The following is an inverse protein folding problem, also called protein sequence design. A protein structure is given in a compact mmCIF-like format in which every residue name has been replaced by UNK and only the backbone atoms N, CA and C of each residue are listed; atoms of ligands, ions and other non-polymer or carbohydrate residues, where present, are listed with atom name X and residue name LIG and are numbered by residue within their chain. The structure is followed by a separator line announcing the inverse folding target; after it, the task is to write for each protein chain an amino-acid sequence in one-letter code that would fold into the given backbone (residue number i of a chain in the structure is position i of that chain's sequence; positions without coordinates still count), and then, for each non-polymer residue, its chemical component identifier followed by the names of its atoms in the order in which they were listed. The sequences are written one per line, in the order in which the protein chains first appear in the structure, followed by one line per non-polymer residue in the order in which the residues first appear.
data_IF_370129607401
#
_entry.id   IF_370129607401
#
_cell.length_a   1.000
_cell.length_b   1.000
_cell.length_c   1.000
_cell.angle_alpha   90.00
_cell.angle_beta   90.00
_cell.angle_gamma   90.00
#
_symmetry.space_group_name_H-M   'P 1'
#
loop_
_entity.id
_entity.type
_entity.pdbx_description
1 polymer ?
#
# COMPACT_ATOMS: atom_id res chain seq x y z
N UNK A 1 11.42 -13.52 17.78
CA UNK A 1 10.45 -13.68 16.80
C UNK A 1 10.05 -14.14 15.79
N UNK A 2 9.19 -15.32 15.90
CA UNK A 2 8.99 -16.43 15.27
C UNK A 2 7.31 -16.00 14.10
N UNK A 3 7.23 -16.00 12.90
CA UNK A 3 6.10 -16.28 11.74
C UNK A 3 5.53 -17.59 11.16
N UNK A 4 4.17 -17.85 10.91
CA UNK A 4 3.94 -19.33 10.51
C UNK A 4 2.45 -18.67 9.73
N UNK A 5 2.25 -19.26 9.29
CA UNK A 5 1.10 -19.29 7.99
C UNK A 5 -0.30 -20.14 8.97
N UNK A 6 0.20 -21.23 9.56
CA UNK A 6 -0.69 -21.49 10.30
C UNK A 6 -2.24 -20.60 10.79
N UNK A 7 -3.44 -21.46 10.07
CA UNK A 7 -4.81 -20.78 10.36
C UNK A 7 -5.00 -19.72 9.13
N UNK A 8 -4.23 -19.24 8.65
CA UNK A 8 -4.52 -18.11 7.84
C UNK A 8 -5.76 -18.35 6.67
N UNK A 9 -6.36 -19.81 6.59
CA UNK A 9 -7.46 -19.91 5.27
C UNK A 9 -8.87 -19.25 6.78
N UNK A 10 -8.89 -19.30 7.88
CA UNK A 10 -10.10 -19.04 8.94
C UNK A 10 -10.34 -17.57 8.79
N UNK A 11 -9.46 -16.90 8.40
CA UNK A 11 -9.68 -15.40 8.02
C UNK A 11 -10.01 -14.98 6.26
N UNK A 12 -10.28 -15.98 5.83
CA UNK A 12 -11.23 -15.61 4.26
C UNK A 12 -12.79 -16.06 5.01
N UNK A 13 -12.95 -16.89 6.20
CA UNK A 13 -14.42 -17.18 6.01
C UNK A 13 -15.19 -15.70 7.06
N UNK A 14 -15.82 -14.48 6.17
CA UNK A 14 -16.65 -13.82 6.50
C UNK A 14 -17.91 -13.98 7.50
N UNK A 15 -17.44 -15.41 8.02
CA UNK A 15 -18.75 -15.54 9.17
C UNK A 15 -18.20 -15.82 10.16
N UNK A 16 -17.29 -15.70 10.25
CA UNK A 16 -16.77 -15.95 11.79
C UNK A 16 -16.24 -14.49 12.35
N UNK A 17 -16.33 -14.55 13.45
CA UNK A 17 -16.41 -13.14 14.06
C UNK A 17 -14.66 -13.24 14.48
N UNK A 18 -13.93 -12.39 15.05
CA UNK A 18 -12.30 -12.62 15.36
C UNK A 18 -12.24 -13.50 16.59
N UNK A 19 -12.73 -13.14 17.24
CA UNK A 19 -12.64 -14.46 18.57
C UNK A 19 -13.09 -15.58 18.14
N UNK A 20 -13.57 -16.49 17.66
CA UNK A 20 -14.32 -17.43 16.68
C UNK A 20 -12.89 -17.95 15.93
N UNK A 21 -12.19 -16.99 15.28
CA UNK A 21 -10.88 -17.13 14.34
C UNK A 21 -9.81 -17.26 15.26
N UNK A 22 -9.24 -16.41 16.75
CA UNK A 22 -8.48 -16.60 17.20
C UNK A 22 -8.65 -17.89 17.86
N UNK A 23 -10.03 -18.54 18.44
CA UNK A 23 -10.11 -20.13 19.17
C UNK A 23 -9.71 -20.67 18.04
N UNK A 24 -10.09 -20.70 16.89
CA UNK A 24 -9.99 -22.16 15.73
C UNK A 24 -8.38 -22.29 15.59
N UNK A 25 -7.63 -20.71 15.40
CA UNK A 25 -6.08 -20.68 15.37
C UNK A 25 -5.61 -21.25 16.34
N UNK A 26 -5.78 -21.26 17.62
CA UNK A 26 -5.24 -21.82 18.78
C UNK A 26 -5.23 -23.59 18.99
N UNK A 27 -6.59 -23.67 18.51
CA UNK A 27 -6.82 -25.28 18.41
C UNK A 27 -6.19 -25.85 17.59
N UNK A 28 -5.80 -24.85 16.36
CA UNK A 28 -5.12 -25.57 15.19
C UNK A 28 -3.36 -25.11 15.61
N UNK A 29 -3.02 -24.75 15.90
CA UNK A 29 -1.54 -24.62 16.73
C UNK A 29 -0.97 -25.52 17.71
N UNK A 30 -2.16 -26.00 18.46
CA UNK A 30 -1.77 -26.96 19.57
C UNK A 30 -2.25 -28.17 18.83
N UNK A 31 -2.91 -28.88 17.69
CA UNK A 31 -2.67 -29.75 17.11
C UNK A 31 -1.73 -29.55 16.41
N UNK A 32 -0.73 -28.85 15.72
CA UNK A 32 0.12 -28.32 14.89
C UNK A 32 1.63 -28.64 15.58
N UNK A 33 1.84 -28.22 16.41
CA UNK A 33 3.09 -27.98 17.30
C UNK A 33 2.85 -28.77 18.65
N UNK A 34 3.94 -29.24 19.09
CA UNK A 34 4.42 -30.05 19.61
C UNK A 34 4.02 -29.07 21.44
N UNK A 35 3.51 -29.44 22.67
CA UNK A 35 3.38 -29.13 23.89
C UNK A 35 4.73 -27.95 24.49
N UNK A 36 5.93 -28.95 24.69
CA UNK A 36 6.92 -28.48 24.48
C UNK A 36 7.61 -27.02 23.87
N UNK A 37 7.25 -27.22 22.74
CA UNK A 37 7.12 -25.63 21.78
C UNK A 37 6.63 -24.60 22.50
N UNK A 38 5.34 -25.04 22.17
CA UNK A 38 4.10 -23.89 22.50
C UNK A 38 4.63 -23.32 23.95
N UNK A 39 5.10 -24.50 25.01
CA UNK A 39 5.13 -23.79 26.31
C UNK A 39 6.67 -22.82 26.26
N UNK A 40 7.43 -22.64 25.36
CA UNK A 40 8.30 -21.82 25.59
C UNK A 40 8.20 -20.16 24.67
N UNK A 41 6.53 -20.03 24.06
CA UNK A 41 6.23 -18.89 23.81
C UNK A 41 5.99 -18.05 24.83
N UNK A 42 6.48 -17.01 24.88
CA UNK A 42 5.66 -16.33 26.16
C UNK A 42 4.27 -15.74 25.32
N UNK A 43 4.49 -14.96 24.41
CA UNK A 43 3.16 -14.63 23.65
C UNK A 43 2.59 -14.89 22.30
N UNK A 44 1.55 -15.38 21.83
CA UNK A 44 1.17 -15.57 20.44
C UNK A 44 -0.15 -14.54 19.98
N UNK A 45 0.94 -13.79 18.93
CA UNK A 45 -0.03 -12.55 18.64
C UNK A 45 -0.79 -12.75 17.48
N UNK A 46 -2.01 -12.61 16.82
CA UNK A 46 -2.38 -12.95 15.85
C UNK A 46 -2.57 -12.04 14.87
N UNK A 47 -2.32 -11.94 13.32
CA UNK A 47 -2.36 -10.84 12.79
C UNK A 47 -3.87 -11.14 12.28
N UNK A 48 -4.39 -9.30 12.19
CA UNK A 48 -5.62 -9.17 10.98
C UNK A 48 -5.48 -9.20 9.80
N UNK A 49 -6.46 -9.31 8.86
CA UNK A 49 -6.33 -8.46 7.77
C UNK A 49 -5.95 -7.57 7.58
N UNK A 50 -5.24 -6.55 6.43
CA UNK A 50 -5.68 -5.46 6.24
C UNK A 50 -6.68 -4.63 6.27
N UNK A 51 -7.00 -4.11 6.39
CA UNK A 51 -8.27 -3.33 5.84
C UNK A 51 -7.95 -1.88 4.68
N UNK A 52 -9.03 -1.53 3.52
CA UNK A 52 -8.65 -0.81 2.37
C UNK A 52 -8.01 0.36 3.11
N UNK A 53 -8.05 0.90 4.17
CA UNK A 53 -7.61 2.12 4.78
C UNK A 53 -6.08 1.84 5.58
N UNK A 54 -6.00 0.58 5.90
CA UNK A 54 -4.68 0.27 6.20
C UNK A 54 -3.52 0.13 4.67
N UNK A 55 -4.66 -0.28 3.89
CA UNK A 55 -3.62 -0.60 3.06
C UNK A 55 -3.01 1.60 2.50
N UNK A 56 -4.18 2.03 2.31
CA UNK A 56 -3.71 3.59 1.94
C UNK A 56 -2.35 4.19 2.39
N UNK A 57 -2.55 3.92 4.18
CA UNK A 57 -1.89 4.10 4.80
C UNK A 57 -0.43 3.66 4.69
N UNK A 58 -0.57 2.00 4.13
CA UNK A 58 1.03 1.95 3.41
C UNK A 58 1.30 2.09 2.25
N UNK A 59 0.85 2.73 1.18
CA UNK A 59 0.62 3.52 0.11
C UNK A 59 1.57 5.09 0.57
N UNK A 60 0.73 5.37 2.09
CA UNK A 60 1.61 6.75 2.30
C UNK A 60 3.07 6.12 2.59
N UNK A 61 3.36 5.26 3.21
CA UNK A 61 4.52 5.18 3.70
C UNK A 61 5.28 4.80 3.04
N UNK A 62 5.00 3.98 1.83
CA UNK A 62 6.03 3.77 0.71
C UNK A 62 6.29 5.71 -0.27
N UNK A 63 5.22 5.80 -0.35
CA UNK A 63 5.49 7.37 -0.89
C UNK A 63 6.45 8.22 -0.44
N UNK A 64 6.59 8.16 0.97
CA UNK A 64 7.14 8.79 2.11
C UNK A 64 8.63 8.44 1.63
N UNK A 65 8.52 7.29 1.34
CA UNK A 65 10.24 6.67 1.26
C UNK A 65 10.78 6.94 -0.47
N UNK A 66 9.92 6.59 -0.93
CA UNK A 66 9.98 7.85 -2.12
C UNK A 66 10.40 9.23 -2.54
N UNK A 67 9.45 9.65 -1.73
CA UNK A 67 9.91 11.15 -1.96
C UNK A 67 11.54 11.72 -0.72
N UNK A 68 11.61 10.82 0.14
CA UNK A 68 13.03 10.89 0.61
C UNK A 68 14.13 10.86 -0.19
N UNK A 69 14.39 9.73 -1.44
CA UNK A 69 14.93 9.97 -2.53
C UNK A 69 15.03 10.81 -3.66
N UNK A 70 13.71 11.10 -3.63
CA UNK A 70 13.24 12.38 -4.47
C UNK A 70 14.05 13.81 -4.09
N UNK A 71 14.01 13.80 -2.40
CA UNK A 71 14.66 15.24 -2.25
C UNK A 71 15.90 15.32 -2.30
N UNK A 72 16.53 13.99 -2.54
CA UNK A 72 18.52 14.54 -2.75
C UNK A 72 18.14 14.66 -4.20
N UNK A 73 17.55 15.02 -5.40
CA UNK A 73 17.23 15.76 -6.63
C UNK A 73 16.25 16.45 -6.66
N UNK A 74 16.12 17.49 -5.49
CA UNK A 74 15.34 18.20 -5.21
C UNK A 74 13.55 18.42 -5.65
N UNK A 75 13.20 17.32 -5.83
CA UNK A 75 11.89 16.82 -6.69
C UNK A 75 10.92 16.48 -4.78
N UNK A 76 9.37 16.79 -5.36
CA UNK A 76 8.63 16.49 -4.37
C UNK A 76 7.49 15.68 -4.81
N UNK A 77 6.98 13.96 -4.83
CA UNK A 77 5.69 13.70 -5.65
C UNK A 77 4.52 13.70 -4.16
N UNK A 78 3.62 13.91 -4.51
CA UNK A 78 2.17 14.15 -3.94
C UNK A 78 1.39 13.13 -4.69
N UNK A 79 0.22 12.13 -4.36
CA UNK A 79 -0.66 11.65 -4.58
C UNK A 79 -1.91 12.21 -3.90
N UNK A 80 -3.04 12.50 -5.20
CA UNK A 80 -4.38 12.77 -4.87
C UNK A 80 -4.92 11.26 -4.18
N UNK A 81 -6.13 11.56 -3.79
CA UNK A 81 -7.45 10.62 -3.24
C UNK A 81 -7.23 9.68 -3.99
N UNK A 82 -7.82 9.94 -5.27
CA UNK A 82 -7.68 8.94 -6.44
C UNK A 82 -6.79 8.39 -6.34
N UNK A 83 -5.48 8.84 -6.58
CA UNK A 83 -3.92 8.14 -6.90
C UNK A 83 -3.78 7.10 -5.94
N UNK A 84 -4.25 7.26 -4.76
CA UNK A 84 -4.02 6.39 -3.33
C UNK A 84 -5.06 5.43 -3.47
N UNK A 85 -6.31 6.16 -3.88
CA UNK A 85 -7.37 4.64 -3.94
C UNK A 85 -7.37 3.51 -5.09
N UNK A 86 -6.45 4.22 -6.10
CA UNK A 86 -6.09 3.02 -7.24
C UNK A 86 -5.28 1.86 -7.04
N UNK A 87 -4.38 3.08 -6.45
CA UNK A 87 -2.86 2.16 -6.06
C UNK A 87 -3.46 1.22 -4.95
N UNK A 88 -4.09 1.49 -3.92
CA UNK A 88 -4.90 0.23 -2.85
C UNK A 88 -5.36 -0.70 -3.50
N UNK A 89 -6.55 -0.14 -4.87
CA UNK A 89 -7.26 -1.13 -5.39
C UNK A 89 -6.31 -2.10 -6.00
N UNK A 90 -5.04 -2.06 -7.34
CA UNK A 90 -4.18 -2.63 -7.72
C UNK A 90 -3.21 -3.57 -6.85
N UNK A 91 -2.63 -3.02 -5.68
CA UNK A 91 -1.69 -3.37 -4.75
C UNK A 91 -2.42 -4.35 -3.60
N UNK A 92 -3.78 -4.67 -3.28
CA UNK A 92 -4.50 -5.74 -2.55
C UNK A 92 -4.80 -6.80 -3.59
N UNK A 93 -4.35 -7.44 -2.51
CA UNK A 93 -4.91 -9.02 -3.23
C UNK A 93 -5.50 -9.73 -1.79
N UNK A 94 -6.68 -10.70 -1.96
CA UNK A 94 -6.96 -11.03 -0.26
C UNK A 94 -6.42 -12.35 -0.25
N UNK A 95 -5.47 -13.33 -1.01
CA UNK A 95 -5.11 -14.11 -1.03
C UNK A 95 -3.80 -13.41 -0.08
N UNK A 96 -2.90 -12.78 -1.05
CA UNK A 96 -1.43 -12.31 -0.67
C UNK A 96 -1.33 -11.12 -0.16
N UNK A 97 -2.24 -10.51 0.66
CA UNK A 97 -2.12 -8.93 1.35
C UNK A 97 -1.70 -7.83 0.46
N UNK A 98 -1.26 -7.07 1.41
CA UNK A 98 -0.65 -5.74 0.27
C UNK A 98 1.19 -6.10 0.23
N UNK A 99 1.11 -7.58 -0.25
CA UNK A 99 2.31 -8.02 -1.15
C UNK A 99 1.94 -7.47 -2.44
N UNK A 100 2.00 -7.63 -3.09
CA UNK A 100 2.38 -6.81 -4.72
C UNK A 100 1.70 -5.17 -4.16
N UNK A 101 1.38 -4.78 -3.50
CA UNK A 101 1.31 -3.44 -3.71
C UNK A 101 2.79 -2.45 -3.56
N UNK A 102 3.91 -3.15 -3.03
CA UNK A 102 5.48 -2.59 -3.29
C UNK A 102 5.49 -2.20 -5.14
N UNK A 103 5.16 -3.34 -5.84
CA UNK A 103 5.48 -3.74 -6.90
C UNK A 103 4.54 -2.68 -7.64
N UNK A 104 3.09 -2.70 -7.29
CA UNK A 104 2.40 -1.55 -7.74
C UNK A 104 3.22 0.22 -7.97
N UNK A 105 3.17 0.29 -6.40
CA UNK A 105 4.04 1.76 -6.32
C UNK A 105 4.80 1.69 -7.76
N UNK A 106 6.21 0.51 -7.33
CA UNK A 106 6.77 0.96 -8.56
C UNK A 106 6.90 0.65 -9.81
N UNK A 107 6.36 -0.12 -10.26
CA UNK A 107 5.88 0.20 -11.60
C UNK A 107 5.07 1.19 -12.32
N UNK A 108 3.69 1.78 -11.33
CA UNK A 108 2.76 2.66 -11.53
C UNK A 108 3.42 4.26 -11.56
N UNK A 109 3.97 4.02 -10.43
CA UNK A 109 4.74 6.06 -9.47
C UNK A 109 6.10 5.81 -10.04
N UNK A 110 6.61 4.52 -9.67
CA UNK A 110 8.71 5.13 -9.38
C UNK A 110 8.97 4.55 -11.30
N UNK A 111 9.36 3.86 -12.00
CA UNK A 111 9.30 3.42 -13.51
C UNK A 111 8.53 4.53 -14.22
N UNK A 112 7.86 4.94 -14.20
CA UNK A 112 6.82 6.34 -14.69
C UNK A 112 7.38 7.44 -14.24
N UNK A 113 7.29 7.64 -13.55
CA UNK A 113 8.20 9.22 -13.21
C UNK A 113 9.80 9.06 -13.81
N UNK A 114 10.37 8.13 -13.39
CA UNK A 114 11.66 7.92 -14.26
C UNK A 114 12.15 8.31 -15.66
N UNK A 115 11.25 7.17 -15.77
CA UNK A 115 10.64 8.04 -17.56
C UNK A 115 10.50 9.41 -17.96
N UNK A 116 9.44 10.03 -17.38
CA UNK A 116 9.06 11.31 -17.65
C UNK A 116 10.48 12.19 -17.21
N UNK A 117 11.37 12.08 -16.10
CA UNK A 117 12.37 12.90 -15.57
C UNK A 117 13.71 12.53 -16.83
N UNK A 118 14.00 11.33 -16.95
CA UNK A 118 14.36 11.11 -18.53
C UNK A 118 14.30 11.56 -19.52
N UNK A 119 12.39 12.13 -19.65
CA UNK A 119 12.31 12.49 -21.03
C UNK A 119 12.42 14.31 -21.02
N UNK A 120 12.69 14.62 -19.79
CA UNK A 120 12.94 16.30 -19.36
C UNK A 120 11.53 16.94 -18.94
N UNK A 121 10.36 16.02 -18.35
CA UNK A 121 8.83 16.39 -18.08
C UNK A 121 9.29 17.27 -17.34
N UNK A 122 10.08 17.05 -15.77
CA UNK A 122 10.08 17.17 -14.25
C UNK A 122 11.82 16.92 -14.16
N UNK A 123 12.17 18.59 -13.51
CA UNK A 123 13.33 18.99 -12.98
C UNK A 123 13.31 19.11 -11.97
N UNK A 124 14.08 19.57 -10.81
CA UNK A 124 15.07 20.31 -9.75
C UNK A 124 13.64 21.12 -9.35
N UNK A 125 13.56 21.08 -8.32
CA UNK A 125 12.50 22.04 -7.75
C UNK A 125 10.98 21.70 -8.10
N UNK A 126 10.49 21.06 -9.05
CA UNK A 126 9.35 20.53 -9.56
C UNK A 126 8.85 19.90 -7.95
N UNK A 127 7.33 20.52 -8.13
CA UNK A 127 6.09 19.30 -7.16
C UNK A 127 5.35 18.89 -8.13
N UNK A 128 5.31 17.28 -7.69
CA UNK A 128 4.82 16.60 -8.72
C UNK A 128 3.41 15.90 -8.35
N UNK A 129 2.46 16.14 -9.05
CA UNK A 129 1.03 15.58 -8.56
C UNK A 129 0.63 14.75 -9.60
N UNK A 130 0.45 13.45 -8.72
CA UNK A 130 -0.15 12.34 -9.55
C UNK A 130 -1.77 12.06 -9.10
N UNK A 131 -2.54 11.88 -9.95
CA UNK A 131 -3.88 12.22 -9.97
C UNK A 131 -4.10 10.71 -11.00
N UNK A 132 -5.38 10.55 -10.74
CA UNK A 132 -5.87 9.61 -12.40
C UNK A 132 -6.96 10.24 -13.00
N UNK A 133 -6.63 9.93 -14.14
CA UNK A 133 -7.63 10.65 -15.10
C UNK A 133 -8.79 10.20 -15.80
N UNK A 134 -9.56 10.42 -16.64
CA UNK A 134 -10.88 9.77 -17.00
C UNK A 134 -10.87 8.24 -17.35
N UNK A 135 -9.50 8.11 -17.84
CA UNK A 135 -9.57 6.55 -18.71
C UNK A 135 -9.22 5.67 -17.50
N UNK A 136 -9.26 6.20 -16.07
CA UNK A 136 -8.55 5.62 -15.44
C UNK A 136 -7.06 4.79 -14.87
N UNK A 137 -6.13 5.90 -15.69
CA UNK A 137 -4.95 5.82 -15.45
C UNK A 137 -3.84 6.80 -14.60
N UNK A 138 -2.60 6.45 -14.17
CA UNK A 138 -2.06 7.45 -13.69
C UNK A 138 -1.70 8.41 -14.70
N UNK A 139 -1.50 10.15 -14.22
CA UNK A 139 -1.17 11.01 -14.67
C UNK A 139 -0.76 11.84 -13.80
N UNK A 140 0.74 12.59 -14.38
CA UNK A 140 1.66 13.26 -13.70
C UNK A 140 0.83 14.27 -14.15
N UNK A 141 1.30 15.59 -13.34
CA UNK A 141 0.89 16.83 -13.50
C UNK A 141 2.34 17.82 -12.67
N UNK A 142 2.84 18.87 -13.12
CA UNK A 142 3.18 20.11 -12.20
C UNK A 142 2.50 20.66 -11.31
N UNK A 143 2.34 20.47 -10.21
CA UNK A 143 1.83 21.98 -9.28
C UNK A 143 1.01 22.78 -9.90
N UNK A 144 1.98 23.95 -10.70
CA UNK A 144 1.68 24.84 -11.08
C UNK A 144 0.55 24.53 -12.50
N UNK A 145 0.58 23.87 -12.78
CA UNK A 145 -0.54 23.10 -13.97
C UNK A 145 -1.58 22.83 -13.29
N UNK A 146 -1.87 22.15 -11.85
CA UNK A 146 -2.83 21.90 -11.48
C UNK A 146 -4.00 22.64 -11.22
N UNK A 147 -2.91 23.91 -10.32
CA UNK A 147 -3.76 25.65 -10.00
C UNK A 147 -3.90 26.31 -11.00
N UNK A 148 -3.48 26.01 -12.35
CA UNK A 148 -4.00 27.16 -13.48
C UNK A 148 -5.62 26.17 -14.14
N UNK A 149 -5.69 25.17 -14.26
CA UNK A 149 -6.68 24.37 -14.07
C UNK A 149 -7.90 24.66 -13.40
N UNK A 150 -7.54 24.65 -12.13
CA UNK A 150 -8.62 25.13 -11.28
C UNK A 150 -9.33 26.37 -11.02
N UNK A 151 -8.43 27.58 -11.71
CA UNK A 151 -8.49 28.31 -11.63
C UNK A 151 -9.69 28.86 -12.63
N UNK A 152 -9.63 27.91 -14.18
CA UNK A 152 -9.82 28.31 -15.70
C UNK A 152 -11.31 27.24 -15.09
N UNK A 153 -11.72 26.38 -14.44
CA UNK A 153 -13.00 25.57 -14.21
C UNK A 153 -14.02 26.43 -13.32
N UNK A 154 -13.14 27.01 -11.94
CA UNK A 154 -14.16 27.87 -11.56
C UNK A 154 -14.26 29.55 -12.09
N UNK A 155 -14.37 29.69 -13.29
CA UNK A 155 -15.01 30.88 -14.07
C UNK A 155 -15.91 30.18 -15.26
#
# INVERSE_FOLDING_TARGET
IMTSNVGSFYFQDLSLSRKEIEKRVFELLKSTFRPEFLNRIDEIIVFNNLTREDIIKIVDIQIKYLNERLAEKGMFLELTDKARELLATYGYDPVFGARPLKRTIQRYIENTLALKILEGAFFEGDKIVVDVNEAGEFEFKKAEEVEELRKVALH
#
